data_IF_609662245977
#
_entry.id   IF_609662245977
#
_cell.length_a   1.000
_cell.length_b   1.000
_cell.length_c   1.000
_cell.angle_alpha   90.00
_cell.angle_beta   90.00
_cell.angle_gamma   90.00
#
_symmetry.space_group_name_H-M   'P 1'
#
loop_
_entity.id
_entity.type
_entity.pdbx_description
1 polymer ?
#
# COMPACT_ATOMS: atom_id res chain seq x y z
N UNK A 1 22.88 17.27 -9.82
CA UNK A 1 22.08 15.93 -8.79
C UNK A 1 20.98 16.13 -9.05
N UNK A 2 20.38 14.36 -9.32
CA UNK A 2 19.45 13.80 -9.62
C UNK A 2 18.02 14.31 -8.34
N UNK A 3 17.16 14.54 -8.82
CA UNK A 3 16.06 15.28 -7.96
C UNK A 3 15.47 13.99 -6.76
N UNK A 4 15.56 14.15 -5.82
CA UNK A 4 15.38 13.22 -5.07
C UNK A 4 14.06 12.71 -5.17
N UNK A 5 13.34 11.13 -5.76
CA UNK A 5 12.10 10.93 -6.05
C UNK A 5 11.41 11.03 -4.94
N UNK A 6 10.28 10.75 -4.63
CA UNK A 6 9.33 11.12 -3.67
C UNK A 6 9.26 9.03 -3.42
N UNK A 7 9.04 9.10 -2.20
CA UNK A 7 9.38 7.88 -1.71
C UNK A 7 7.73 7.60 -0.77
N UNK A 8 6.63 6.56 -1.41
CA UNK A 8 4.82 6.21 -0.94
C UNK A 8 4.86 5.11 -0.07
N UNK A 9 4.35 4.99 0.68
CA UNK A 9 3.71 3.95 1.63
C UNK A 9 2.55 3.31 0.96
N UNK A 10 2.63 1.85 0.04
CA UNK A 10 1.43 1.57 0.10
C UNK A 10 0.31 1.13 0.77
N UNK A 11 -0.95 1.18 0.20
CA UNK A 11 -2.41 1.08 0.65
C UNK A 11 -1.82 -0.90 1.09
N UNK A 12 -2.07 -1.52 2.25
CA UNK A 12 -1.86 -2.94 2.29
C UNK A 12 -2.97 -3.24 3.36
N UNK A 13 -4.18 -3.94 2.21
CA UNK A 13 -5.32 -3.63 3.18
C UNK A 13 -5.48 -5.23 4.42
N UNK A 14 -6.07 -4.91 5.20
CA UNK A 14 -5.29 -5.61 6.57
C UNK A 14 -4.18 -5.44 7.63
N UNK A 15 -3.07 -4.83 7.06
CA UNK A 15 -1.93 -5.04 7.69
C UNK A 15 -1.56 -3.50 7.36
N UNK A 16 -1.91 -2.42 6.85
CA UNK A 16 -1.03 -0.80 7.26
C UNK A 16 -2.29 -0.31 7.44
N UNK A 17 -2.64 -0.38 8.56
CA UNK A 17 -3.96 0.36 9.26
C UNK A 17 -3.26 1.30 10.04
N UNK A 18 -3.91 2.41 10.55
CA UNK A 18 -3.05 3.78 11.22
C UNK A 18 -2.52 3.41 12.45
N UNK A 19 -2.64 2.11 13.31
CA UNK A 19 -1.51 1.75 14.35
C UNK A 19 0.16 1.67 13.86
N UNK A 20 -0.10 1.14 12.87
CA UNK A 20 0.79 0.36 12.08
C UNK A 20 1.58 1.50 11.37
N UNK A 21 1.10 1.98 10.59
CA UNK A 21 1.92 3.33 9.86
C UNK A 21 2.50 4.26 10.92
N UNK A 22 1.30 4.91 11.76
CA UNK A 22 2.03 5.63 12.97
C UNK A 22 3.12 4.69 13.90
N UNK A 23 3.25 4.01 14.28
CA UNK A 23 4.44 3.50 14.32
C UNK A 23 5.38 3.24 13.96
N UNK A 24 5.35 2.89 12.26
CA UNK A 24 6.13 2.91 11.04
C UNK A 24 6.72 4.39 10.75
N UNK A 25 6.00 5.40 11.35
CA UNK A 25 6.50 7.02 11.25
C UNK A 25 7.21 6.96 11.75
N UNK A 26 6.63 6.74 13.45
CA UNK A 26 7.47 6.90 14.76
C UNK A 26 9.28 6.37 14.50
N UNK A 27 9.41 5.34 13.98
CA UNK A 27 10.54 5.06 13.59
C UNK A 27 11.66 4.82 12.20
N UNK A 28 10.64 6.06 11.60
CA UNK A 28 10.88 5.96 10.04
C UNK A 28 10.17 6.94 9.79
N UNK A 29 11.54 8.21 9.25
CA UNK A 29 11.13 9.84 8.66
C UNK A 29 11.56 9.65 7.39
N UNK A 30 11.39 8.65 6.40
CA UNK A 30 11.80 8.86 5.33
C UNK A 30 10.81 8.58 4.15
N UNK A 31 9.37 8.74 4.56
CA UNK A 31 7.93 9.00 3.78
C UNK A 31 7.54 10.18 3.26
N UNK A 32 7.61 9.85 2.20
CA UNK A 32 6.85 11.36 1.72
C UNK A 32 5.10 11.38 1.79
N UNK A 33 4.78 10.32 1.57
CA UNK A 33 2.98 9.91 1.46
C UNK A 33 3.00 8.43 1.77
N UNK A 34 1.80 8.32 2.96
CA UNK A 34 1.18 7.19 3.32
C UNK A 34 -0.31 6.95 2.42
N UNK A 35 -0.50 6.06 2.17
CA UNK A 35 -2.08 5.58 1.50
C UNK A 35 -2.73 4.28 2.76
N UNK A 36 -3.90 5.03 2.78
CA UNK A 36 -4.66 4.64 3.49
C UNK A 36 -5.22 2.83 3.24
N UNK A 37 -5.57 1.84 3.80
CA UNK A 37 -6.48 0.55 3.21
C UNK A 37 -7.68 1.05 2.76
N UNK A 38 -8.26 1.19 1.60
CA UNK A 38 -9.66 1.18 1.08
C UNK A 38 -10.73 1.42 2.19
N UNK A 39 -11.50 2.83 1.54
CA UNK A 39 -12.80 2.62 2.08
C UNK A 39 -13.66 2.24 1.07
N UNK A 40 -14.38 1.37 1.46
CA UNK A 40 -15.21 0.87 0.73
C UNK A 40 -16.98 1.70 0.74
N UNK A 41 -17.18 1.92 -1.11
CA UNK A 41 -18.58 2.84 -0.78
C UNK A 41 -20.14 2.14 -0.72
N UNK A 42 -20.82 2.69 -0.08
CA UNK A 42 -21.80 1.89 -0.04
C UNK A 42 -22.92 2.77 -0.56
N UNK A 43 -23.90 2.10 -0.83
CA UNK A 43 -25.40 2.80 -1.00
C UNK A 43 -25.68 3.71 0.10
N UNK A 44 -25.73 3.63 1.42
CA UNK A 44 -26.01 3.83 2.59
C UNK A 44 -25.38 5.40 2.81
N UNK A 45 -23.93 5.34 1.85
CA UNK A 45 -23.24 6.64 1.95
C UNK A 45 -22.58 6.30 3.49
N UNK A 46 -22.53 5.48 4.49
CA UNK A 46 -22.10 5.23 5.51
C UNK A 46 -20.47 4.51 5.97
N UNK A 47 -19.33 5.22 5.93
CA UNK A 47 -18.07 4.38 6.39
C UNK A 47 -18.30 3.73 7.57
N UNK A 48 -17.51 2.44 7.55
CA UNK A 48 -17.31 1.43 8.60
C UNK A 48 -16.92 1.99 9.66
N UNK A 49 -17.43 1.83 11.13
CA UNK A 49 -16.15 2.69 12.17
C UNK A 49 -14.54 2.16 12.12
N UNK A 50 -14.27 1.26 11.43
CA UNK A 50 -13.15 0.36 11.16
C UNK A 50 -12.23 0.99 10.09
N UNK A 51 -12.96 1.44 8.79
CA UNK A 51 -12.74 2.13 7.59
C UNK A 51 -12.14 4.07 8.43
N UNK A 52 -13.56 4.23 9.02
CA UNK A 52 -13.45 5.88 9.74
C UNK A 52 -12.07 6.33 10.59
N UNK A 53 -12.11 5.27 11.57
CA UNK A 53 -10.79 5.21 12.93
C UNK A 53 -9.56 4.94 11.99
N UNK A 54 -9.09 4.50 10.81
CA UNK A 54 -8.08 4.46 9.63
C UNK A 54 -7.73 5.76 9.53
N UNK A 55 -8.58 6.12 8.72
CA UNK A 55 -8.72 7.84 8.22
C UNK A 55 -8.91 9.31 9.28
N UNK A 56 -9.08 9.36 10.46
CA UNK A 56 -9.59 9.96 11.31
C UNK A 56 -8.31 11.02 11.15
N UNK A 57 -8.15 12.04 11.13
CA UNK A 57 -6.97 13.24 11.46
C UNK A 57 -6.05 12.86 12.73
N UNK A 58 -6.99 13.06 13.50
CA UNK A 58 -6.93 12.30 15.04
C UNK A 58 -5.24 11.59 15.29
N UNK A 59 -5.93 10.50 14.33
CA UNK A 59 -5.13 9.28 13.73
C UNK A 59 -4.00 8.94 13.38
N UNK A 60 -3.56 10.24 12.30
CA UNK A 60 -2.96 9.90 11.30
C UNK A 60 -1.76 11.72 11.20
N UNK A 61 -2.19 12.43 12.61
CA UNK A 61 -1.13 13.77 12.65
C UNK A 61 0.07 13.81 12.09
N UNK A 62 0.77 12.98 12.63
CA UNK A 62 2.55 12.64 12.51
C UNK A 62 2.42 12.44 10.99
N UNK A 63 1.65 11.76 9.70
CA UNK A 63 1.91 11.84 8.54
C UNK A 63 0.91 12.30 7.37
N UNK A 64 1.53 12.46 6.31
CA UNK A 64 0.80 12.99 5.20
C UNK A 64 0.25 11.94 4.47
N UNK A 65 -1.22 11.49 5.09
CA UNK A 65 -1.86 10.46 4.47
C UNK A 65 -2.84 10.62 3.52
N UNK A 66 -3.25 10.08 2.28
CA UNK A 66 -3.78 10.13 1.70
C UNK A 66 -4.91 9.07 1.62
N UNK A 67 -6.36 8.76 1.60
CA UNK A 67 -7.29 7.94 1.99
C UNK A 67 -7.13 7.17 0.73
N UNK A 68 -7.92 6.10 0.80
CA UNK A 68 -8.42 5.45 -0.73
C UNK A 68 -9.23 5.13 -0.88
N UNK A 69 -10.25 5.51 -2.00
CA UNK A 69 -11.77 5.21 -1.95
C UNK A 69 -11.43 3.78 -3.20
N UNK A 70 -12.25 2.78 -2.69
CA UNK A 70 -13.02 1.31 -3.01
C UNK A 70 -14.10 1.72 -3.97
N UNK A 71 -14.72 2.06 -4.88
CA UNK A 71 -15.89 2.30 -6.02
C UNK A 71 -15.85 2.06 -7.20
N UNK A 72 -17.14 1.79 -7.48
CA UNK A 72 -17.90 1.31 -9.14
C UNK A 72 -18.82 1.89 -9.11
N UNK A 73 -19.41 3.01 -8.51
CA UNK A 73 -20.20 4.03 -8.88
C UNK A 73 -20.03 5.78 -8.68
N UNK A 74 -19.77 6.39 -9.56
CA UNK A 74 -19.51 7.46 -9.09
C UNK A 74 -20.40 8.37 -7.91
N UNK A 75 -21.35 8.85 -7.75
CA UNK A 75 -22.35 9.32 -6.54
C UNK A 75 -21.77 8.60 -5.25
N UNK A 76 -21.26 7.44 -5.40
CA UNK A 76 -20.94 6.81 -3.72
C UNK A 76 -19.05 7.64 -4.00
N UNK A 77 -18.49 7.74 -4.69
CA UNK A 77 -17.17 8.18 -4.72
C UNK A 77 -17.13 9.73 -4.67
N UNK A 78 -17.84 10.31 -5.19
CA UNK A 78 -18.00 11.59 -4.59
C UNK A 78 -18.60 11.99 -3.39
N UNK A 79 -20.09 11.23 -3.03
CA UNK A 79 -20.03 11.52 -1.53
C UNK A 79 -18.56 11.08 -0.54
N UNK A 80 -17.69 9.86 -0.51
CA UNK A 80 -16.94 9.74 0.42
C UNK A 80 -15.79 10.54 0.47
N UNK A 81 -15.70 11.05 -1.16
CA UNK A 81 -14.40 11.99 -1.30
C UNK A 81 -15.04 13.06 -0.03
N UNK A 82 -16.24 13.86 -0.85
CA UNK A 82 -16.69 15.13 -0.03
C UNK A 82 -16.83 14.65 1.49
N UNK A 83 -17.11 13.60 2.20
CA UNK A 83 -16.39 13.26 3.89
C UNK A 83 -14.96 13.37 4.13
N UNK A 84 -14.15 12.91 3.21
CA UNK A 84 -12.94 13.25 3.71
C UNK A 84 -12.53 14.34 3.54
N UNK A 85 -12.71 15.52 2.52
CA UNK A 85 -13.09 16.67 2.26
C UNK A 85 -13.15 17.71 3.89
N UNK A 86 -14.29 17.16 4.53
CA UNK A 86 -14.68 17.60 5.36
C UNK A 86 -13.70 17.22 7.07
N UNK A 87 -13.14 16.11 6.77
CA UNK A 87 -12.30 15.53 7.47
C UNK A 87 -10.83 16.21 7.44
N UNK A 88 -10.33 17.24 5.66
CA UNK A 88 -9.32 17.97 5.74
C UNK A 88 -8.55 17.16 5.03
N UNK A 89 -8.98 16.90 4.39
CA UNK A 89 -8.09 15.80 3.44
C UNK A 89 -7.92 16.83 1.62
N UNK A 90 -6.95 16.89 1.05
CA UNK A 90 -6.88 17.58 0.13
C UNK A 90 -7.11 16.51 -1.26
N UNK A 91 -6.60 15.58 -1.12
CA UNK A 91 -6.65 14.25 -2.29
C UNK A 91 -7.09 13.18 -1.39
N UNK A 92 -7.54 12.32 -2.31
CA UNK A 92 -8.13 11.23 -2.04
C UNK A 92 -7.64 10.56 -3.08
N UNK A 93 -7.30 8.97 -3.02
CA UNK A 93 -6.98 7.85 -4.17
C UNK A 93 -7.96 6.38 -4.23
N UNK A 94 -7.99 6.85 -5.66
CA UNK A 94 -9.22 6.20 -6.35
C UNK A 94 -8.13 4.91 -6.28
N UNK A 95 -8.80 3.24 -5.94
CA UNK A 95 -8.64 2.13 -6.04
C UNK A 95 -8.89 1.21 -7.22
N UNK A 96 -7.88 1.49 -8.20
CA UNK A 96 -8.23 -0.06 -9.54
C UNK A 96 -7.22 -0.76 -9.76
N UNK A 97 -6.90 -1.18 -8.25
CA UNK A 97 -5.72 -2.44 -8.17
C UNK A 97 -6.01 -3.35 -7.16
N UNK A 98 -7.18 -3.82 -6.67
CA UNK A 98 -7.28 -4.68 -5.24
C UNK A 98 -7.70 -5.86 -6.59
N UNK A 99 -6.93 -7.08 -6.53
CA UNK A 99 -7.40 -8.54 -7.17
C UNK A 99 -8.02 -9.65 -6.53
N UNK A 100 -8.93 -8.92 -5.07
CA UNK A 100 -9.22 -9.83 -4.33
C UNK A 100 -10.90 -10.39 -5.04
N UNK A 101 -10.94 -11.44 -4.69
CA UNK A 101 -12.45 -12.14 -5.92
C UNK A 101 -13.59 -11.10 -5.19
N UNK A 102 -13.81 -11.05 -3.94
CA UNK A 102 -14.64 -10.08 -3.17
C UNK A 102 -14.82 -8.85 -3.81
N UNK A 103 -13.74 -8.48 -4.00
CA UNK A 103 -13.80 -7.21 -4.62
C UNK A 103 -14.13 -7.00 -6.21
N UNK A 104 -13.46 -7.99 -6.72
CA UNK A 104 -13.69 -7.96 -8.35
C UNK A 104 -14.87 -8.45 -8.88
N UNK A 105 -15.38 -9.36 -8.38
CA UNK A 105 -16.74 -9.93 -8.18
C UNK A 105 -18.06 -8.85 -8.11
N UNK A 106 -17.53 -7.65 -7.41
CA UNK A 106 -18.19 -6.24 -7.71
C UNK A 106 -18.22 -5.33 -8.66
N UNK A 107 -17.09 -5.68 -9.53
CA UNK A 107 -16.87 -4.91 -10.49
C UNK A 107 -16.40 -3.52 -10.00
N UNK A 108 -15.17 -3.50 -8.80
CA UNK A 108 -14.56 -2.92 -8.26
C UNK A 108 -12.99 -3.45 -8.25
N UNK A 109 -12.25 -2.40 -7.91
CA UNK A 109 -10.32 -2.79 -7.52
C UNK A 109 -10.01 -2.87 -9.10
N UNK A 110 -9.28 -3.94 -9.47
CA UNK A 110 -9.13 -4.63 -10.46
C UNK A 110 -10.07 -5.02 -11.33
N UNK A 111 -11.14 -5.78 -11.00
CA UNK A 111 -12.29 -5.69 -11.84
C UNK A 111 -12.87 -4.96 -12.36
N UNK A 112 -12.93 -3.42 -11.99
CA UNK A 112 -13.32 -2.75 -13.09
C UNK A 112 -12.80 -2.55 -13.95
N UNK A 113 -11.45 -2.75 -14.45
CA UNK A 113 -10.60 -2.57 -15.54
C UNK A 113 -11.36 -3.38 -16.83
N UNK A 114 -11.68 -3.90 -16.25
CA UNK A 114 -12.84 -5.03 -17.49
C UNK A 114 -13.75 -4.11 -18.34
N UNK A 115 -14.18 -2.91 -18.13
CA UNK A 115 -15.12 -2.40 -18.46
C UNK A 115 -14.69 -0.80 -18.72
N UNK A 116 -13.74 -0.65 -19.71
CA UNK A 116 -13.76 0.55 -20.17
C UNK A 116 -14.34 1.77 -19.93
N UNK A 117 -15.77 1.63 -20.86
CA UNK A 117 -16.49 2.73 -21.23
C UNK A 117 -17.42 2.70 -19.94
N UNK A 118 -17.74 2.22 -19.01
CA UNK A 118 -18.51 2.13 -17.75
C UNK A 118 -17.02 2.99 -16.79
N UNK A 119 -16.10 2.73 -17.08
CA UNK A 119 -14.93 3.35 -16.22
C UNK A 119 -14.77 4.71 -16.72
N UNK A 120 -14.88 5.14 -17.80
CA UNK A 120 -15.24 6.18 -18.54
C UNK A 120 -15.93 6.97 -18.38
N UNK A 121 -17.09 6.93 -17.95
CA UNK A 121 -18.19 7.68 -17.76
C UNK A 121 -18.23 7.50 -16.08
N UNK A 122 -17.79 6.93 -15.55
CA UNK A 122 -17.49 6.90 -14.11
C UNK A 122 -16.16 8.50 -14.04
N UNK A 123 -15.21 8.28 -14.75
CA UNK A 123 -14.18 9.10 -14.40
C UNK A 123 -14.52 10.32 -15.05
N UNK A 124 -15.50 10.86 -15.95
CA UNK A 124 -16.07 12.07 -16.55
C UNK A 124 -16.73 13.00 -15.12
N UNK A 125 -18.09 11.43 -14.69
CA UNK A 125 -18.75 12.45 -13.45
C UNK A 125 -17.79 12.87 -12.39
N UNK A 126 -16.93 11.69 -11.74
CA UNK A 126 -15.88 12.08 -10.64
C UNK A 126 -15.06 13.38 -11.04
N UNK A 127 -14.18 13.96 -12.00
CA UNK A 127 -13.81 14.74 -12.29
C UNK A 127 -14.57 16.02 -12.55
N UNK A 128 -15.57 16.08 -13.24
CA UNK A 128 -17.00 16.75 -13.34
C UNK A 128 -16.90 17.55 -11.99
N UNK A 129 -17.56 16.65 -10.83
CA UNK A 129 -18.00 17.19 -9.86
C UNK A 129 -17.24 17.23 -8.45
N UNK A 130 -16.30 16.43 -8.53
CA UNK A 130 -15.57 15.92 -6.96
C UNK A 130 -14.24 17.81 -7.39
N UNK A 131 -14.34 18.09 -6.63
CA UNK A 131 -13.02 19.59 -6.01
C UNK A 131 -12.47 19.05 -5.14
N UNK A 132 -11.64 17.73 -5.44
CA UNK A 132 -10.75 17.38 -5.15
C UNK A 132 -9.01 16.88 -5.94
N UNK A 133 -8.52 17.10 -5.39
CA UNK A 133 -7.09 16.26 -6.05
C UNK A 133 -8.14 14.75 -5.85
N UNK A 134 -8.14 13.84 -7.38
CA UNK A 134 -7.88 12.23 -6.97
C UNK A 134 -6.82 11.61 -7.59
N UNK A 135 -5.61 11.11 -7.29
CA UNK A 135 -4.90 10.33 -7.63
C UNK A 135 -5.79 8.57 -7.96
N UNK A 136 -4.67 8.00 -9.01
CA UNK A 136 -5.55 6.35 -9.32
C UNK A 136 -4.34 5.63 -9.12
N UNK A 137 -4.66 4.37 -8.14
CA UNK A 137 -3.67 3.35 -8.15
C UNK A 137 -4.44 2.40 -8.67
N UNK A 138 -3.45 1.64 -9.77
CA UNK A 138 -3.95 1.03 -10.52
C UNK A 138 -3.21 -0.21 -11.11
N UNK A 139 -3.62 -1.35 -11.72
CA UNK A 139 -3.14 -2.35 -12.54
C UNK A 139 -3.03 -1.96 -14.03
N UNK A 140 -1.97 -2.77 -14.52
CA UNK A 140 -1.88 -2.33 -16.16
C UNK A 140 -3.57 -2.87 -16.55
N UNK A 141 -4.19 -4.15 -16.37
CA UNK A 141 -5.41 -4.37 -17.06
C UNK A 141 -5.44 -5.26 -15.94
N UNK A 142 -6.97 -5.98 -16.70
CA UNK A 142 -7.55 -7.19 -15.42
C UNK A 142 -6.73 -8.70 -16.18
N UNK A 143 -6.73 -8.87 -17.18
CA UNK A 143 -7.02 -10.00 -18.51
C UNK A 143 -5.17 -10.03 -18.83
N UNK A 144 -5.50 -8.78 -19.73
CA UNK A 144 -4.09 -8.90 -20.55
C UNK A 144 -3.33 -7.56 -20.53
N UNK A 145 -2.39 -7.43 -20.47
CA UNK A 145 -0.95 -6.78 -20.77
C UNK A 145 -2.15 -5.70 -21.69
N UNK A 146 -1.90 -5.79 -22.88
CA UNK A 146 -2.67 -4.75 -23.67
C UNK A 146 -3.49 -3.89 -23.10
N UNK A 147 -4.49 -4.31 -22.29
CA UNK A 147 -5.86 -3.87 -21.90
C UNK A 147 -4.82 -1.76 -21.84
N UNK A 148 -3.80 -2.14 -21.04
CA UNK A 148 -2.88 -0.62 -20.67
C UNK A 148 -3.03 0.16 -21.79
N UNK A 149 -2.87 -0.08 -23.18
CA UNK A 149 -3.08 1.07 -24.61
C UNK A 149 -4.53 1.71 -24.16
N UNK A 150 -5.48 1.06 -24.20
CA UNK A 150 -6.92 1.37 -24.31
C UNK A 150 -7.36 2.45 -22.50
N UNK A 151 -6.51 1.88 -21.51
CA UNK A 151 -6.51 2.71 -20.24
C UNK A 151 -5.78 3.92 -20.71
N UNK A 152 -5.12 3.91 -21.04
CA UNK A 152 -3.77 5.41 -21.20
C UNK A 152 -4.86 6.15 -21.69
N UNK A 153 -5.26 5.78 -22.85
CA UNK A 153 -6.20 6.53 -23.69
C UNK A 153 -7.08 7.07 -22.67
N UNK A 154 -8.14 6.35 -21.71
CA UNK A 154 -9.05 6.94 -21.32
C UNK A 154 -8.30 7.73 -20.14
N UNK A 155 -7.70 7.30 -19.03
CA UNK A 155 -7.39 8.19 -18.20
C UNK A 155 -6.39 9.83 -18.50
N UNK A 156 -6.16 10.05 -20.11
CA UNK A 156 -5.30 10.91 -20.57
C UNK A 156 -6.83 11.37 -20.83
N UNK A 157 -7.74 11.55 -20.89
CA UNK A 157 -8.69 12.48 -21.08
C UNK A 157 -9.30 13.56 -19.56
N UNK A 158 -8.17 13.13 -18.39
CA UNK A 158 -8.73 13.41 -16.78
C UNK A 158 -7.85 14.09 -16.39
N UNK A 159 -7.77 15.24 -15.47
CA UNK A 159 -6.49 15.78 -14.72
C UNK A 159 -6.25 14.86 -13.83
N UNK A 160 -5.95 13.46 -13.94
CA UNK A 160 -5.20 12.82 -12.82
C UNK A 160 -4.25 13.05 -11.92
N UNK A 161 -4.54 13.47 -10.86
CA UNK A 161 -3.43 14.00 -9.99
C UNK A 161 -2.03 12.96 -10.29
N UNK A 162 -2.65 12.07 -9.90
CA UNK A 162 -1.05 11.32 -10.55
C UNK A 162 -1.37 9.22 -10.86
N UNK A 163 -0.83 8.59 -11.71
CA UNK A 163 -1.34 7.71 -12.10
C UNK A 163 -0.17 6.29 -11.14
N UNK A 164 -0.64 6.01 -10.15
CA UNK A 164 0.19 4.96 -9.30
C UNK A 164 0.12 3.56 -10.24
N UNK A 165 1.05 3.12 -11.11
CA UNK A 165 0.83 1.88 -11.76
C UNK A 165 1.33 0.71 -11.13
N UNK A 166 0.94 -0.51 -11.20
CA UNK A 166 1.55 -1.81 -10.71
C UNK A 166 0.89 -2.44 -11.71
N UNK A 167 2.55 -3.00 -12.48
CA UNK A 167 2.38 -3.56 -14.09
C UNK A 167 2.37 -4.94 -13.77
N UNK A 168 1.49 -5.42 -13.25
CA UNK A 168 1.17 -6.77 -13.60
C UNK A 168 -0.68 -6.59 -13.99
N UNK A 169 -1.47 -7.61 -14.63
CA UNK A 169 -3.00 -7.88 -14.75
C UNK A 169 -3.35 -8.19 -12.97
N UNK A 170 -4.75 -8.25 -13.41
CA UNK A 170 -5.56 -8.62 -12.09
C UNK A 170 -5.66 -10.07 -11.99
N UNK A 171 -5.37 -10.61 -13.03
CA UNK A 171 -5.26 -12.04 -13.20
C UNK A 171 -3.86 -12.49 -12.54
N UNK A 172 -2.98 -11.68 -12.97
CA UNK A 172 -1.66 -12.12 -12.43
C UNK A 172 -1.56 -11.82 -10.71
N UNK A 173 -2.15 -11.13 -10.23
CA UNK A 173 -1.71 -11.52 -8.53
C UNK A 173 -0.64 -10.87 -8.16
N UNK A 174 -0.15 -11.95 -7.33
CA UNK A 174 1.55 -11.34 -7.29
C UNK A 174 2.05 -12.51 -8.06
N UNK A 175 2.04 -12.97 -8.80
CA UNK A 175 2.88 -14.66 -8.81
C UNK A 175 3.77 -14.26 -10.03
N UNK A 176 3.55 -13.59 -11.31
CA UNK A 176 4.26 -13.21 -12.31
C UNK A 176 5.31 -11.69 -11.61
N UNK A 177 6.32 -11.91 -12.86
CA UNK A 177 7.42 -10.04 -12.43
C UNK A 177 6.23 -9.05 -12.96
N UNK A 178 6.68 -7.71 -12.41
CA UNK A 178 5.72 -6.94 -13.31
C UNK A 178 6.79 -6.21 -14.69
N UNK A 179 5.76 -6.36 -15.41
CA UNK A 179 5.89 -6.16 -17.00
C UNK A 179 6.60 -4.61 -16.80
N UNK A 180 7.70 -4.29 -16.98
CA UNK A 180 8.34 -3.38 -17.24
C UNK A 180 8.19 -2.58 -18.49
N UNK A 181 7.62 -3.35 -19.35
CA UNK A 181 7.58 -2.74 -21.20
C UNK A 181 6.14 -2.26 -21.18
N UNK A 182 5.14 -2.48 -20.04
CA UNK A 182 4.05 -2.05 -20.30
C UNK A 182 4.06 -0.58 -19.34
N UNK A 183 5.07 -0.66 -18.15
CA UNK A 183 5.35 0.41 -17.54
C UNK A 183 6.10 1.49 -17.89
N UNK A 184 6.65 1.20 -18.94
CA UNK A 184 7.41 2.36 -20.15
C UNK A 184 6.93 2.65 -20.67
N UNK A 185 5.60 1.83 -21.85
CA UNK A 185 4.69 2.74 -22.47
C UNK A 185 3.81 3.53 -21.47
N UNK A 186 3.26 2.99 -20.49
CA UNK A 186 2.65 3.83 -19.80
C UNK A 186 3.29 5.54 -19.08
N UNK A 187 4.14 5.43 -18.78
CA UNK A 187 4.91 6.30 -18.63
C UNK A 187 5.37 7.24 -19.45
N UNK A 188 5.58 6.99 -20.71
CA UNK A 188 6.00 7.79 -22.05
C UNK A 188 4.54 8.02 -22.84
N UNK A 189 3.64 7.63 -22.48
CA UNK A 189 2.17 7.94 -23.07
C UNK A 189 1.15 8.79 -22.27
N UNK A 190 1.19 8.30 -21.14
CA UNK A 190 0.85 9.37 -20.39
C UNK A 190 0.74 10.86 -19.95
N UNK A 191 -0.47 11.41 -20.13
CA UNK A 191 -0.40 13.26 -20.18
C UNK A 191 -0.07 13.24 -18.09
N UNK A 192 -0.47 12.95 -17.44
CA UNK A 192 -0.73 12.73 -16.30
C UNK A 192 0.27 12.15 -15.21
N UNK A 193 1.09 12.81 -14.09
CA UNK A 193 2.08 12.18 -13.84
C UNK A 193 2.08 10.78 -13.35
N UNK A 194 3.20 10.14 -13.36
CA UNK A 194 3.14 8.22 -13.15
C UNK A 194 4.42 7.88 -11.97
N UNK A 195 3.57 7.64 -11.30
CA UNK A 195 4.34 6.79 -10.09
C UNK A 195 4.04 5.11 -10.28
N UNK A 196 5.51 4.55 -10.43
CA UNK A 196 6.07 3.42 -10.41
C UNK A 196 5.46 2.40 -8.82
N UNK A 197 5.07 1.58 -8.90
CA UNK A 197 4.65 0.21 -7.98
C UNK A 197 4.77 -0.67 -8.38
N UNK A 198 5.93 -1.63 -7.85
CA UNK A 198 5.98 -3.32 -7.81
C UNK A 198 7.20 -3.52 -7.61
N UNK A 199 7.74 -4.59 -6.88
CA UNK A 199 8.47 -5.50 -6.28
C UNK A 199 9.93 -5.16 -6.20
N UNK A 200 9.92 -3.91 -5.46
CA UNK A 200 11.07 -3.18 -4.79
C UNK A 200 11.28 -3.84 -3.31
N UNK A 201 11.88 -4.77 -3.13
CA UNK A 201 12.26 -5.18 -1.80
C UNK A 201 13.70 -4.92 -1.50
N UNK A 202 14.83 -4.30 -2.22
CA UNK A 202 16.27 -4.23 -1.63
C UNK A 202 15.91 -2.58 -2.38
N UNK A 203 17.79 -2.29 -1.80
CA UNK A 203 17.88 -0.90 -2.28
C UNK A 203 18.12 -1.24 -3.59
N UNK A 204 18.82 -2.08 -4.16
CA UNK A 204 19.51 -2.63 -5.52
C UNK A 204 18.22 -2.89 -6.55
N UNK A 205 16.83 -3.01 -5.64
CA UNK A 205 15.59 -3.31 -6.81
C UNK A 205 15.30 -1.59 -7.63
N UNK A 206 15.76 -0.66 -6.10
CA UNK A 206 15.36 0.59 -6.48
C UNK A 206 16.19 1.23 -7.30
N UNK A 207 17.65 0.92 -7.24
CA UNK A 207 18.35 1.59 -8.37
C UNK A 207 18.14 1.07 -9.83
N UNK A 208 17.77 0.01 -10.04
CA UNK A 208 17.74 -0.87 -11.29
C UNK A 208 16.19 0.19 -11.70
N UNK A 209 15.38 0.55 -10.98
CA UNK A 209 13.93 1.26 -11.44
C UNK A 209 14.27 2.15 -11.77
N UNK A 210 14.85 2.84 -10.88
CA UNK A 210 15.00 4.51 -11.10
C UNK A 210 15.84 4.47 -12.22
N UNK A 211 17.27 3.80 -12.13
CA UNK A 211 18.12 3.85 -13.80
C UNK A 211 17.38 3.53 -14.96
N UNK A 212 16.72 2.53 -14.70
CA UNK A 212 15.60 2.40 -16.16
C UNK A 212 14.49 3.48 -16.40
N UNK A 213 13.95 3.97 -15.27
CA UNK A 213 13.20 5.11 -15.99
C UNK A 213 12.98 6.36 -14.58
N UNK A 214 14.19 7.18 -15.67
CA UNK A 214 14.69 8.50 -14.82
C UNK A 214 13.55 9.22 -14.51
N UNK A 215 12.55 9.37 -15.68
CA UNK A 215 11.59 10.71 -15.85
C UNK A 215 10.17 9.60 -14.72
N UNK A 216 10.19 8.96 -13.76
CA UNK A 216 9.45 8.36 -12.44
C UNK A 216 9.69 9.59 -11.92
N UNK A 217 8.10 10.21 -11.64
CA UNK A 217 8.94 11.25 -10.45
C UNK A 217 9.10 10.75 -8.51
N UNK A 218 8.33 9.54 -8.51
CA UNK A 218 7.73 8.99 -7.36
C UNK A 218 7.87 7.19 -7.70
N UNK A 219 8.20 7.00 -6.22
CA UNK A 219 8.51 5.09 -6.10
C UNK A 219 6.96 4.68 -4.96
N UNK A 220 6.44 4.11 -5.30
CA UNK A 220 5.85 3.26 -3.90
C UNK A 220 6.56 2.23 -3.83
N UNK A 221 6.08 1.84 -2.24
CA UNK A 221 6.56 0.61 -1.98
C UNK A 221 5.74 -0.27 -1.02
N UNK A 222 5.44 -1.45 -1.04
CA UNK A 222 4.57 -2.13 -0.19
C UNK A 222 4.95 -3.52 1.03
N UNK A 223 5.10 -4.24 0.26
CA UNK A 223 5.48 -5.36 0.33
C UNK A 223 7.05 -5.38 1.01
N UNK A 224 7.62 -4.89 0.16
CA UNK A 224 9.07 -4.47 0.61
C UNK A 224 8.96 -3.79 1.65
N UNK A 225 8.65 -3.01 2.47
CA UNK A 225 8.57 -2.46 3.28
C UNK A 225 8.54 -3.42 5.07
N UNK A 226 7.52 -4.27 4.53
CA UNK A 226 7.11 -4.89 5.64
C UNK A 226 8.51 -6.23 5.56
N UNK A 227 9.32 -6.58 4.52
CA UNK A 227 10.21 -7.45 4.47
C UNK A 227 11.05 -6.82 5.46
N UNK A 228 11.61 -5.37 4.46
CA UNK A 228 12.74 -4.76 5.75
C UNK A 228 12.30 -3.47 5.94
N UNK A 229 11.69 -3.56 6.66
CA UNK A 229 11.21 -1.86 7.43
C UNK A 229 11.91 -0.59 7.37
N UNK A 230 13.36 -1.07 7.07
CA UNK A 230 14.67 0.19 6.84
C UNK A 230 14.71 0.29 5.43
N UNK A 231 13.76 0.14 4.59
CA UNK A 231 14.18 0.31 3.19
C UNK A 231 14.37 1.36 2.52
N UNK A 232 13.15 2.27 3.15
CA UNK A 232 13.37 4.06 2.70
C UNK A 232 14.58 4.50 2.96
N UNK A 233 15.06 4.60 4.58
CA UNK A 233 16.09 4.94 4.73
C UNK A 233 17.57 4.37 3.59
N UNK A 234 17.53 3.00 4.22
CA UNK A 234 18.62 2.49 2.59
C UNK A 234 18.67 3.27 1.48
N UNK A 235 17.29 3.47 0.79
CA UNK A 235 17.14 4.58 -0.38
C UNK A 235 17.58 5.67 0.24
N UNK A 236 17.60 6.32 0.77
CA UNK A 236 17.84 7.61 1.33
C UNK A 236 19.42 7.74 1.66
N UNK A 237 20.07 6.62 1.57
CA UNK A 237 21.13 6.93 1.99
C UNK A 237 21.68 6.63 3.49
N UNK A 238 20.53 5.92 4.31
CA UNK A 238 21.08 5.58 5.46
C UNK A 238 21.22 4.15 5.99
N UNK A 239 21.98 3.82 6.87
CA UNK A 239 22.58 2.37 6.94
C UNK A 239 21.46 1.19 6.98
N UNK A 240 21.52 0.34 6.54
CA UNK A 240 20.56 -0.90 7.18
C UNK A 240 20.23 -1.11 8.93
N UNK A 241 19.14 -1.23 9.22
CA UNK A 241 19.04 -1.19 10.61
C UNK A 241 19.38 -2.31 11.46
N UNK A 242 19.77 -2.36 12.52
CA UNK A 242 20.49 -3.55 13.57
C UNK A 242 19.01 -4.10 13.54
N UNK A 243 19.17 -5.44 14.59
CA UNK A 243 18.46 -6.80 15.75
C UNK A 243 17.71 -5.88 16.10
N UNK A 244 18.78 -4.72 17.27
CA UNK A 244 17.88 -4.20 18.48
C UNK A 244 16.97 -3.24 18.20
N UNK A 245 17.57 -2.48 16.68
CA UNK A 245 15.96 -1.40 16.61
C UNK A 245 15.00 -2.28 15.82
N UNK A 246 14.93 -3.43 15.34
CA UNK A 246 14.03 -4.18 14.69
C UNK A 246 13.45 -4.87 15.70
N UNK A 247 13.90 -5.35 16.99
CA UNK A 247 13.33 -5.42 18.25
C UNK A 247 12.45 -4.49 19.06
N UNK A 248 12.83 -2.96 19.57
CA UNK A 248 12.31 -2.10 19.66
C UNK A 248 11.29 -1.60 18.82
N UNK A 249 11.43 -1.56 17.18
CA UNK A 249 10.28 -1.53 16.31
C UNK A 249 9.27 -2.67 16.61
N UNK A 250 9.44 -4.25 16.30
CA UNK A 250 8.57 -5.03 16.72
C UNK A 250 7.69 -4.79 18.18
N UNK A 251 8.69 -4.54 19.44
CA UNK A 251 7.68 -4.37 20.92
C UNK A 251 7.13 -3.53 20.79
N UNK A 252 7.40 -2.15 19.81
CA UNK A 252 6.21 -0.67 19.93
C UNK A 252 5.21 -1.35 19.42
N UNK A 253 4.74 -2.25 18.40
CA UNK A 253 4.01 -2.37 17.38
C UNK A 253 3.43 -3.36 18.13
N UNK A 254 3.83 -4.54 19.08
CA UNK A 254 2.99 -5.28 20.17
C UNK A 254 2.52 -4.67 21.29
N UNK A 255 3.37 -4.02 21.71
CA UNK A 255 2.69 -3.05 22.80
C UNK A 255 1.27 -2.29 22.48
N UNK A 256 1.90 -1.28 21.28
CA UNK A 256 0.27 -0.69 20.83
C UNK A 256 -0.48 -2.08 20.15
N UNK A 257 -0.62 -2.86 20.19
CA UNK A 257 -1.79 -3.70 20.00
C UNK A 257 -2.38 -3.96 20.65
N UNK A 258 -1.26 -4.10 21.50
CA UNK A 258 -2.19 -4.45 23.37
C UNK A 258 -2.95 -3.75 23.48
N UNK A 259 -2.70 -2.04 23.30
CA UNK A 259 -3.47 -1.07 24.00
C UNK A 259 -4.60 -0.82 23.61
N UNK A 260 -4.58 -1.07 22.06
CA UNK A 260 -6.00 -0.73 20.84
C UNK A 260 -6.47 -1.58 20.66
N UNK A 261 -6.27 -3.35 21.24
CA UNK A 261 -7.10 -4.10 20.89
C UNK A 261 -7.87 -5.04 21.88
N UNK A 262 -9.10 -5.45 22.16
CA UNK A 262 -9.19 -6.07 23.31
C UNK A 262 -8.96 -7.66 22.60
N UNK A 263 -8.59 -8.37 23.26
CA UNK A 263 -8.66 -10.31 23.27
C UNK A 263 -7.51 -10.67 22.46
N UNK A 264 -6.41 -11.66 23.00
CA UNK A 264 -5.73 -12.12 22.76
C UNK A 264 -5.53 -12.67 21.08
N UNK A 265 -6.52 -13.18 20.49
CA UNK A 265 -6.87 -14.08 19.06
C UNK A 265 -7.19 -13.18 18.04
N UNK A 266 -7.93 -12.09 18.42
CA UNK A 266 -7.68 -10.69 17.19
C UNK A 266 -6.28 -10.18 17.53
N UNK A 267 -5.48 -9.54 18.47
CA UNK A 267 -4.23 -9.15 18.19
C UNK A 267 -2.75 -10.10 17.88
N UNK A 268 -2.81 -11.42 18.22
CA UNK A 268 -2.16 -12.33 17.22
C UNK A 268 -2.10 -12.47 16.09
N UNK A 269 -4.04 -12.37 15.86
CA UNK A 269 -4.18 -12.70 14.34
C UNK A 269 -3.55 -11.39 13.79
N UNK A 270 -3.36 -10.28 13.53
CA UNK A 270 -2.43 -9.02 13.46
C UNK A 270 -1.30 -9.11 13.63
N UNK A 271 -0.31 -9.69 14.92
CA UNK A 271 0.78 -10.13 14.62
C UNK A 271 1.84 -10.91 13.91
N UNK A 272 1.10 -11.95 13.77
CA UNK A 272 1.41 -13.30 12.96
C UNK A 272 0.88 -13.15 11.40
N UNK A 273 0.38 -11.41 11.18
CA UNK A 273 0.06 -11.80 10.10
C UNK A 273 1.51 -11.01 9.18
N UNK A 274 2.15 -9.80 10.49
CA UNK A 274 3.24 -9.24 10.28
C UNK A 274 4.96 -9.96 10.01
N UNK A 275 4.35 -11.41 10.39
CA UNK A 275 5.89 -12.18 10.76
C UNK A 275 5.69 -13.30 9.45
N UNK A 276 4.45 -13.20 8.42
CA UNK A 276 4.80 -14.04 7.12
C UNK A 276 5.47 -12.66 6.29
N UNK A 277 5.95 -11.35 6.56
CA UNK A 277 6.88 -10.71 6.02
C UNK A 277 8.48 -10.61 6.81
N UNK A 278 8.30 -10.39 8.12
CA UNK A 278 9.28 -10.16 8.65
C UNK A 278 10.08 -11.93 8.91
N UNK A 279 10.05 -12.24 8.94
CA UNK A 279 10.28 -13.62 9.02
C UNK A 279 11.98 -13.88 7.54
N UNK A 280 12.02 -13.06 6.41
CA UNK A 280 12.62 -13.07 5.52
C UNK A 280 13.88 -11.97 5.94
N UNK A 281 13.92 -11.13 7.26
CA UNK A 281 15.31 -10.67 7.72
C UNK A 281 15.66 -11.67 8.41
N UNK A 282 15.51 -12.84 8.52
CA UNK A 282 16.20 -13.68 9.69
C UNK A 282 16.84 -15.08 8.62
N UNK A 283 17.75 -15.03 8.95
CA UNK A 283 18.39 -16.64 8.59
C UNK A 283 17.89 -17.93 9.44
N UNK A 284 17.81 -18.97 9.12
CA UNK A 284 16.98 -19.95 9.35
C UNK A 284 15.58 -20.35 10.33
N UNK A 285 14.87 -19.04 10.48
CA UNK A 285 13.56 -18.52 11.21
C UNK A 285 13.14 -19.31 11.09
N UNK A 286 12.39 -20.67 9.80
CA UNK A 286 11.64 -21.28 9.90
C UNK A 286 10.43 -22.52 10.56
N UNK A 287 11.62 -22.58 11.68
CA UNK A 287 11.11 -23.59 12.54
C UNK A 287 10.48 -22.71 13.70
N UNK A 288 11.16 -21.47 13.96
CA UNK A 288 10.36 -20.42 15.16
C UNK A 288 9.52 -19.71 14.38
N UNK A 289 9.28 -19.29 13.50
CA UNK A 289 8.30 -18.80 12.64
C UNK A 289 6.76 -19.88 12.93
N UNK A 290 7.27 -20.91 12.36
CA UNK A 290 6.35 -22.11 12.94
C UNK A 290 6.11 -22.28 13.98
N UNK A 291 6.56 -22.03 15.24
CA UNK A 291 5.97 -21.81 16.56
C UNK A 291 5.50 -20.43 16.54
N UNK A 292 5.86 -19.40 16.20
CA UNK A 292 4.80 -17.69 16.03
C UNK A 292 3.32 -17.98 15.47
N UNK A 293 3.68 -18.34 14.50
CA UNK A 293 1.92 -18.94 13.73
C UNK A 293 1.10 -20.37 14.63
N UNK A 294 1.64 -20.80 15.53
CA UNK A 294 1.42 -21.87 16.37
C UNK A 294 0.36 -21.51 17.65
N UNK A 295 1.31 -20.11 18.24
CA UNK A 295 1.09 -19.44 19.37
C UNK A 295 -0.53 -19.40 19.79
N UNK A 296 -1.02 -19.44 20.44
CA UNK A 296 -2.66 -19.03 21.28
C UNK A 296 -2.50 -18.04 22.12
N UNK A 297 -2.07 -17.63 22.86
CA UNK A 297 -1.65 -16.56 24.01
C UNK A 297 -0.32 -15.52 23.81
N UNK A 298 -0.65 -14.55 24.07
CA UNK A 298 0.44 -13.56 23.90
C UNK A 298 1.47 -13.75 24.45
N UNK A 299 1.80 -14.88 25.74
CA UNK A 299 2.82 -15.23 26.26
C UNK A 299 3.50 -16.18 25.50
N UNK A 300 2.96 -16.94 24.83
CA UNK A 300 3.70 -17.97 24.27
C UNK A 300 4.42 -17.17 22.83
N UNK A 301 3.40 -16.13 22.04
CA UNK A 301 4.11 -15.50 21.52
C UNK A 301 5.02 -15.29 21.61
N UNK A 302 5.01 -13.82 22.33
CA UNK A 302 6.50 -13.57 22.81
C UNK A 302 7.40 -14.03 23.33
N UNK A 303 7.35 -15.86 23.87
CA UNK A 303 8.66 -16.52 24.44
C UNK A 303 9.06 -17.03 22.82
N UNK A 304 8.11 -17.43 22.03
CA UNK A 304 8.48 -17.53 20.90
C UNK A 304 9.63 -16.93 19.80
N UNK A 305 8.73 -14.86 19.42
CA UNK A 305 9.64 -14.30 19.10
C UNK A 305 11.27 -13.91 19.55
N UNK A 306 11.28 -13.88 20.71
CA UNK A 306 12.23 -13.92 21.93
C UNK A 306 13.33 -15.13 21.58
N UNK A 307 12.90 -16.12 21.43
CA UNK A 307 13.79 -17.40 21.09
C UNK A 307 14.47 -17.01 19.91
N UNK A 308 13.08 -16.68 18.99
CA UNK A 308 14.28 -16.24 17.49
C UNK A 308 15.01 -15.22 17.25
N UNK A 309 14.64 -13.95 17.84
CA UNK A 309 15.55 -13.14 18.13
C UNK A 309 16.82 -13.12 18.95
N UNK A 310 16.78 -14.21 19.54
CA UNK A 310 18.17 -14.67 20.43
C UNK A 310 18.99 -15.98 19.35
N UNK A 311 18.01 -16.26 18.45
CA UNK A 311 18.61 -17.56 17.52
C UNK A 311 19.34 -17.51 16.30
N UNK A 312 18.33 -16.51 15.72
CA UNK A 312 18.45 -16.37 14.35
C UNK A 312 19.39 -15.12 13.96
N UNK A 313 19.98 -15.12 13.30
CA UNK A 313 20.84 -13.74 12.36
C UNK A 313 19.94 -12.95 11.85
N UNK A 314 20.28 -11.81 12.08
CA UNK A 314 19.33 -10.77 11.12
C UNK A 314 20.30 -9.89 10.08
N UNK A 315 19.32 -10.32 8.93
CA UNK A 315 20.34 -9.79 7.61
C UNK A 315 19.31 -9.00 7.36
N UNK A 316 19.44 -7.72 6.81
CA UNK A 316 18.27 -6.92 5.87
C UNK A 316 19.42 -6.46 4.67
N UNK A 317 19.41 -6.89 3.54
CA UNK A 317 20.03 -6.36 2.17
C UNK A 317 19.74 -5.15 1.79
#
# INVERSE_FOLDING_TARGET
MMEKKKLYFAPLEGVAGYIFRNIYADFFDDVDKYFSPFVVTRPSGIMKNKELRDILPKNNENISLVPQILANNADGFINAAGQMRELGYNEVNLNLGCPSGTVVSKKRGAGFLRYPEELDEFLDRIYTVCDMKISVKKRIGFENPDEIYRLIEIFNKYPVYELIIHPRTGQDMYKNKPNLEMFDYALNTSKNPVCYNGDIKTKSDYDMITERFPDTDSIMIGRGILANPGLFGQIRGKGAIDKEFFKKYHQAIFDKFCQVYDGDTFILFKLKELWAYFANDFDDADKYVKKIRKAKKLTEYKAAVETLLSRCSFSVE
#
